data_IF_579584948025
#
_entry.id   IF_579584948025
#
_cell.length_a   1.000
_cell.length_b   1.000
_cell.length_c   1.000
_cell.angle_alpha   90.00
_cell.angle_beta   90.00
_cell.angle_gamma   90.00
#
_symmetry.space_group_name_H-M   'P 1'
#
loop_
_entity.id
_entity.type
_entity.pdbx_description
1 polymer ?
#
# COMPACT_ATOMS: atom_id res chain seq x y z
N UNK A 1 20.72 10.43 -11.66
CA UNK A 1 19.27 10.65 -10.59
C UNK A 1 19.65 9.70 -9.95
N UNK A 2 19.68 9.52 -8.21
CA UNK A 2 19.58 8.53 -7.54
C UNK A 2 18.21 7.59 -8.14
N UNK A 3 18.42 6.27 -7.88
CA UNK A 3 17.17 5.88 -7.90
C UNK A 3 16.82 5.39 -6.75
N UNK A 4 15.18 5.96 -7.29
CA UNK A 4 14.16 5.80 -6.08
C UNK A 4 13.75 4.40 -6.03
N UNK A 5 14.11 4.04 -4.74
CA UNK A 5 13.67 2.55 -4.29
C UNK A 5 12.12 2.49 -3.70
N UNK A 6 11.39 3.40 -3.19
CA UNK A 6 10.12 3.37 -2.95
C UNK A 6 9.19 3.38 -3.95
N UNK A 7 9.41 3.92 -5.04
CA UNK A 7 8.72 3.45 -6.07
C UNK A 7 8.31 1.97 -6.32
N UNK A 8 7.24 1.78 -6.84
CA UNK A 8 6.46 0.51 -6.94
C UNK A 8 7.07 -0.24 -8.27
N UNK A 9 7.67 0.63 -9.32
CA UNK A 9 8.31 -0.28 -10.64
C UNK A 9 9.95 -0.29 -10.20
N UNK A 10 10.42 0.14 -8.85
CA UNK A 10 11.52 -0.12 -8.51
C UNK A 10 11.50 -1.83 -7.90
N UNK A 11 10.76 -1.71 -6.80
CA UNK A 11 10.58 -3.10 -6.16
C UNK A 11 9.89 -3.88 -6.19
N UNK A 12 8.90 -4.20 -7.20
CA UNK A 12 7.55 -4.83 -7.54
C UNK A 12 8.20 -6.00 -8.30
N UNK A 13 9.48 -5.55 -10.10
CA UNK A 13 10.05 -6.72 -9.86
C UNK A 13 10.85 -7.85 -9.57
N UNK A 14 11.27 -7.19 -8.67
CA UNK A 14 12.10 -7.76 -7.56
C UNK A 14 11.09 -8.87 -6.17
N UNK A 15 9.97 -8.57 -6.24
CA UNK A 15 9.12 -8.81 -5.04
C UNK A 15 8.27 -10.15 -5.93
N UNK A 16 8.48 -9.95 -7.46
CA UNK A 16 7.89 -10.97 -8.44
C UNK A 16 8.93 -12.28 -8.29
N UNK A 17 10.30 -11.90 -8.23
CA UNK A 17 11.32 -12.48 -8.41
C UNK A 17 11.35 -13.48 -7.51
N UNK A 18 10.56 -13.25 -6.47
CA UNK A 18 10.81 -13.85 -4.41
C UNK A 18 10.13 -15.41 -4.90
N UNK A 19 9.16 -15.07 -6.04
CA UNK A 19 7.69 -16.13 -5.64
C UNK A 19 6.59 -16.19 -4.79
N UNK A 20 6.70 -14.89 -3.92
CA UNK A 20 5.70 -14.87 -2.91
C UNK A 20 4.70 -14.45 -3.80
N UNK A 21 3.11 -15.02 -3.19
CA UNK A 21 2.22 -14.27 -3.63
C UNK A 21 2.04 -13.02 -3.20
N UNK A 22 1.79 -12.68 -4.55
CA UNK A 22 1.16 -10.45 -4.50
C UNK A 22 -0.13 -10.50 -5.49
N UNK A 23 -0.65 -9.35 -5.78
CA UNK A 23 -1.60 -9.31 -6.14
C UNK A 23 -1.28 -8.86 -7.73
N UNK A 24 -1.72 -9.45 -8.67
CA UNK A 24 -2.10 -9.13 -10.10
C UNK A 24 -1.33 -7.34 -10.43
N UNK A 25 -0.99 -7.09 -10.88
CA UNK A 25 -0.51 -5.69 -11.02
C UNK A 25 -0.02 -5.16 -12.52
N UNK A 26 -0.75 -4.12 -13.02
CA UNK A 26 0.14 -3.63 -14.10
C UNK A 26 0.64 -2.20 -13.76
N UNK A 27 1.90 -1.90 -14.39
CA UNK A 27 2.36 -0.70 -13.80
C UNK A 27 2.21 0.10 -15.49
N UNK A 28 2.11 1.34 -14.91
CA UNK A 28 1.88 2.73 -16.16
C UNK A 28 2.83 3.69 -15.48
N UNK A 29 3.42 3.67 -16.84
CA UNK A 29 4.18 5.14 -16.93
C UNK A 29 3.48 6.49 -17.49
N UNK A 30 3.68 7.36 -16.64
CA UNK A 30 3.04 8.79 -17.21
C UNK A 30 4.64 9.74 -17.52
N UNK A 31 4.09 10.63 -18.76
CA UNK A 31 5.37 11.55 -19.07
C UNK A 31 4.73 12.92 -18.51
N UNK A 32 3.27 12.88 -18.01
CA UNK A 32 2.62 14.30 -17.94
C UNK A 32 2.86 14.82 -16.59
N UNK A 33 3.44 15.90 -16.00
CA UNK A 33 3.06 16.09 -14.90
C UNK A 33 1.57 16.52 -13.76
N UNK A 34 1.73 15.59 -12.92
CA UNK A 34 0.18 15.43 -12.65
C UNK A 34 0.29 16.67 -11.41
N UNK A 35 1.30 17.46 -11.03
CA UNK A 35 1.08 18.43 -10.14
C UNK A 35 0.15 19.83 -10.79
N UNK A 36 0.47 19.67 -11.95
CA UNK A 36 -0.97 20.75 -12.48
C UNK A 36 -2.20 20.95 -12.23
N UNK A 37 -2.33 19.27 -12.73
CA UNK A 37 -4.12 18.89 -11.39
C UNK A 37 -4.50 20.01 -10.22
N UNK A 38 -3.26 20.19 -9.42
CA UNK A 38 -3.29 20.90 -8.33
C UNK A 38 -3.82 22.25 -8.62
N UNK A 39 -3.31 22.69 -9.64
CA UNK A 39 -3.58 24.36 -10.20
C UNK A 39 -4.54 24.47 -11.07
N UNK A 40 -5.45 23.12 -10.96
CA UNK A 40 -6.75 23.32 -12.30
C UNK A 40 -6.09 23.23 -13.74
N UNK A 41 -5.33 22.81 -14.01
CA UNK A 41 -5.05 22.64 -14.73
C UNK A 41 -4.95 21.43 -15.50
N UNK A 42 -5.14 20.63 -16.83
CA UNK A 42 -4.78 19.69 -17.75
C UNK A 42 -3.55 19.20 -17.82
N UNK A 43 -3.00 18.03 -17.24
CA UNK A 43 -1.36 17.53 -17.40
C UNK A 43 -1.22 17.25 -19.20
N UNK A 44 -0.09 17.64 -19.35
CA UNK A 44 -0.07 17.15 -21.16
C UNK A 44 -0.24 15.53 -20.72
N UNK A 45 -0.92 14.95 -21.72
CA UNK A 45 -1.12 13.71 -22.50
C UNK A 45 -1.80 13.13 -21.40
N UNK A 46 -2.51 13.46 -21.10
CA UNK A 46 -3.72 13.12 -19.95
C UNK A 46 -4.34 11.55 -20.28
N UNK A 47 -4.83 12.36 -21.84
CA UNK A 47 -5.70 11.51 -22.22
C UNK A 47 -5.02 9.90 -22.54
N UNK A 48 -3.69 10.30 -22.62
CA UNK A 48 -3.17 8.86 -23.37
C UNK A 48 -2.78 7.85 -21.80
N UNK A 49 -2.72 9.20 -20.92
CA UNK A 49 -2.56 8.12 -19.64
C UNK A 49 -3.86 7.58 -19.06
N UNK A 50 -5.09 8.46 -19.44
CA UNK A 50 -6.42 8.04 -18.85
C UNK A 50 -6.46 6.34 -19.72
N UNK A 51 -5.86 6.67 -21.04
CA UNK A 51 -6.42 5.73 -21.91
C UNK A 51 -5.76 3.87 -21.48
N UNK A 52 -4.31 3.94 -21.31
CA UNK A 52 -3.57 3.67 -20.24
C UNK A 52 -4.00 2.81 -19.39
N UNK A 53 -4.15 3.42 -18.29
CA UNK A 53 -4.83 3.38 -16.84
C UNK A 53 -6.39 2.62 -17.13
N UNK A 54 -7.17 2.80 -18.13
CA UNK A 54 -8.57 1.90 -18.70
C UNK A 54 -7.86 0.91 -19.17
N UNK A 55 -6.83 0.73 -20.33
CA UNK A 55 -6.83 -0.78 -20.42
C UNK A 55 -6.05 -1.62 -19.58
N UNK A 56 -5.36 -1.36 -18.55
CA UNK A 56 -4.97 -1.66 -17.54
C UNK A 56 -5.78 -2.51 -16.50
N UNK A 57 -6.90 -1.76 -16.57
CA UNK A 57 -8.11 -1.31 -15.54
C UNK A 57 -8.92 -3.46 -16.53
N UNK A 58 -9.43 -3.10 -18.01
CA UNK A 58 -9.97 -4.23 -18.62
C UNK A 58 -9.48 -5.30 -18.85
N UNK A 59 -7.73 -5.24 -18.23
CA UNK A 59 -7.13 -6.45 -18.37
C UNK A 59 -6.97 -7.29 -16.92
N UNK A 60 -6.92 -6.01 -16.00
CA UNK A 60 -7.05 -7.21 -14.31
C UNK A 60 -7.90 -7.07 -13.90
N UNK A 61 -9.20 -6.31 -14.48
CA UNK A 61 -11.03 -6.67 -14.82
C UNK A 61 -11.31 -5.58 -13.03
N UNK A 62 -12.48 -5.38 -12.77
CA UNK A 62 -13.29 -4.66 -11.91
C UNK A 62 -13.60 -5.57 -10.63
N UNK A 63 -13.71 -5.12 -9.10
CA UNK A 63 -12.83 -3.78 -9.25
C UNK A 63 -11.18 -4.08 -8.71
N UNK A 64 -10.92 -2.73 -8.89
CA UNK A 64 -9.49 -2.68 -8.52
C UNK A 64 -8.82 -1.71 -7.37
N UNK A 65 -7.58 -1.89 -7.15
CA UNK A 65 -7.04 -1.32 -6.60
C UNK A 65 -5.84 -0.13 -6.77
N UNK A 66 -5.76 1.29 -6.84
CA UNK A 66 -5.32 1.93 -7.80
C UNK A 66 -4.12 2.39 -6.95
N UNK A 67 -2.93 3.09 -7.51
CA UNK A 67 -2.37 3.89 -6.18
C UNK A 67 -0.77 4.44 -7.74
N UNK A 68 -0.26 5.36 -6.62
CA UNK A 68 0.94 5.65 -7.34
C UNK A 68 2.17 4.65 -7.25
N UNK A 69 3.41 5.19 -7.28
CA UNK A 69 4.42 4.52 -7.12
C UNK A 69 5.04 4.77 -5.65
N UNK A 70 4.62 5.53 -5.25
CA UNK A 70 4.60 5.58 -3.59
C UNK A 70 3.38 5.47 -2.24
N UNK A 71 2.42 6.06 -3.33
CA UNK A 71 1.04 6.03 -1.86
C UNK A 71 -0.04 5.40 -2.91
N UNK A 72 -0.92 5.27 -2.12
CA UNK A 72 -2.26 4.77 -2.35
C UNK A 72 -3.48 5.37 -1.34
N UNK A 73 -3.18 6.92 -0.97
CA UNK A 73 -4.06 7.50 0.06
C UNK A 73 -5.12 6.41 0.61
N UNK A 74 -4.78 5.56 1.72
CA UNK A 74 -5.30 4.92 2.30
C UNK A 74 -6.51 5.63 2.87
N UNK A 75 -5.65 6.79 3.71
CA UNK A 75 -7.11 7.60 4.35
C UNK A 75 -8.30 7.87 3.94
N UNK A 76 -8.46 8.00 2.48
CA UNK A 76 -9.24 8.27 1.96
C UNK A 76 -9.65 7.47 0.80
N UNK A 77 -9.60 6.33 1.30
CA UNK A 77 -9.92 5.23 0.20
C UNK A 77 -10.81 4.75 -0.92
N UNK A 78 -12.22 5.01 -0.13
CA UNK A 78 -13.15 5.05 -1.49
C UNK A 78 -13.22 6.19 -2.42
N UNK A 79 -12.34 7.21 -2.09
CA UNK A 79 -12.22 8.23 -3.84
C UNK A 79 -10.24 8.21 -4.09
N UNK A 80 -9.41 6.80 -3.41
CA UNK A 80 -8.98 7.11 -4.05
C UNK A 80 -8.19 5.79 -4.94
N UNK A 81 -7.73 4.71 -3.54
CA UNK A 81 -7.17 3.44 -4.27
C UNK A 81 -8.14 2.47 -4.47
N UNK A 82 -9.88 2.70 -3.89
CA UNK A 82 -10.67 1.68 -3.89
C UNK A 82 -12.11 2.24 -5.55
N UNK A 83 -11.07 1.86 -6.09
CA UNK A 83 -12.14 2.03 -7.40
C UNK A 83 -12.94 0.69 -8.07
N UNK A 84 -14.02 0.82 -8.10
CA UNK A 84 -15.57 0.01 -8.14
C UNK A 84 -15.35 -0.13 -10.25
N UNK A 85 -15.56 1.04 -10.07
CA UNK A 85 -15.73 0.84 -11.98
C UNK A 85 -15.05 2.11 -12.49
N UNK A 86 -15.02 2.34 -13.95
CA UNK A 86 -14.23 3.39 -14.86
C UNK A 86 -14.70 4.70 -14.62
N UNK A 87 -16.38 5.35 -14.54
CA UNK A 87 -16.83 6.14 -14.49
C UNK A 87 -16.44 7.19 -13.40
N UNK A 88 -15.71 6.89 -12.10
CA UNK A 88 -14.80 7.96 -11.43
C UNK A 88 -13.43 8.20 -11.12
N UNK A 89 -12.90 7.58 -12.38
CA UNK A 89 -12.08 6.88 -12.34
C UNK A 89 -10.96 8.18 -12.86
N UNK A 90 -11.51 9.47 -13.41
CA UNK A 90 -10.65 10.97 -13.12
C UNK A 90 -10.52 11.13 -11.78
N UNK A 91 -11.72 11.29 -11.29
CA UNK A 91 -12.02 11.67 -9.38
C UNK A 91 -10.66 10.67 -9.05
N UNK A 92 -10.87 9.41 -9.07
CA UNK A 92 -10.06 8.70 -8.26
C UNK A 92 -8.33 9.07 -8.57
N UNK A 93 -7.80 9.62 -9.78
CA UNK A 93 -6.78 10.00 -9.87
C UNK A 93 -6.18 11.44 -9.05
N UNK A 94 -7.60 12.40 -9.56
CA UNK A 94 -7.05 13.74 -8.54
C UNK A 94 -7.15 13.46 -7.42
N UNK A 95 -7.81 12.72 -6.79
CA UNK A 95 -7.91 12.36 -5.45
C UNK A 95 -6.44 11.58 -4.79
N UNK A 96 -5.72 10.97 -5.72
CA UNK A 96 -4.38 10.39 -5.35
C UNK A 96 -3.20 11.31 -5.56
N UNK A 97 -3.58 12.51 -6.06
CA UNK A 97 -2.68 13.38 -6.79
C UNK A 97 -2.46 14.49 -5.62
N UNK A 98 -3.72 14.82 -4.97
CA UNK A 98 -4.28 15.28 -3.99
C UNK A 98 -3.72 14.67 -3.05
N UNK A 99 -4.00 13.79 -2.30
CA UNK A 99 -3.67 13.08 -1.34
C UNK A 99 -1.70 12.32 -1.61
N UNK A 100 -1.23 12.92 -2.75
CA UNK A 100 0.32 12.30 -2.54
C UNK A 100 1.08 13.50 -2.35
N UNK A 101 0.31 14.77 -2.59
CA UNK A 101 1.00 15.91 -2.58
C UNK A 101 0.81 16.66 -1.40
N UNK A 102 -0.15 16.10 -0.42
CA UNK A 102 -0.39 16.42 1.34
C UNK A 102 0.35 15.53 1.70
N UNK A 103 0.41 14.24 1.52
CA UNK A 103 1.70 13.19 2.03
C UNK A 103 3.06 13.83 2.03
N UNK A 104 3.52 14.00 0.97
CA UNK A 104 4.88 14.34 0.51
C UNK A 104 5.08 15.64 -0.62
N UNK A 105 5.77 16.89 -0.05
CA UNK A 105 5.44 17.89 -1.38
C UNK A 105 5.98 17.15 -2.04
N UNK A 106 6.53 17.41 -3.65
CA UNK A 106 7.20 16.74 -4.76
C UNK A 106 7.15 15.52 -4.78
N UNK A 107 6.55 14.48 -4.31
CA UNK A 107 6.79 13.17 -4.54
C UNK A 107 6.67 12.82 -6.21
N UNK A 108 7.11 11.90 -6.40
CA UNK A 108 7.30 11.79 -7.91
C UNK A 108 5.88 10.90 -8.34
N UNK A 109 4.73 11.69 -9.43
CA UNK A 109 3.68 10.65 -9.67
C UNK A 109 3.88 10.32 -10.66
N UNK A 110 5.22 9.93 -11.79
CA UNK A 110 4.99 9.70 -13.19
C UNK A 110 4.70 7.96 -12.97
N UNK A 111 4.77 7.19 -11.76
CA UNK A 111 4.39 5.86 -11.82
C UNK A 111 3.12 5.59 -11.06
N UNK A 112 2.56 4.45 -12.00
CA UNK A 112 0.98 4.14 -11.35
C UNK A 112 1.05 2.68 -11.68
N UNK A 113 0.05 2.23 -10.71
CA UNK A 113 -0.05 0.80 -10.60
C UNK A 113 -1.88 0.64 -10.66
N UNK A 114 -2.00 -0.53 -11.65
CA UNK A 114 -3.05 -0.81 -11.51
C UNK A 114 -3.60 -2.04 -10.54
N UNK A 115 -4.10 -2.79 -9.60
CA UNK A 115 -3.46 -3.63 -8.77
C UNK A 115 -5.32 -5.02 -9.16
N UNK A 116 -5.02 -5.63 -8.52
CA UNK A 116 -6.44 -6.65 -8.66
C UNK A 116 -6.76 -5.80 -7.15
N UNK A 117 -7.65 -6.51 -6.88
CA UNK A 117 -9.21 -6.61 -5.61
C UNK A 117 -8.64 -7.67 -4.99
N UNK A 118 -7.61 -7.71 -4.19
CA UNK A 118 -7.64 -8.98 -2.77
C UNK A 118 -9.30 -9.06 -2.44
N UNK A 119 -9.02 -11.15 -2.57
CA UNK A 119 -10.21 -11.92 -1.77
C UNK A 119 -10.32 -11.72 -0.30
N UNK A 120 -10.84 -12.30 0.62
CA UNK A 120 -10.83 -12.25 1.75
C UNK A 120 -11.88 -13.34 2.28
N UNK A 121 -11.48 -14.07 3.24
CA UNK A 121 -12.52 -15.25 3.52
C UNK A 121 -13.03 -15.14 4.70
N UNK A 122 -12.83 -13.91 5.61
CA UNK A 122 -13.54 -13.37 6.55
C UNK A 122 -14.15 -12.01 5.95
N UNK A 123 -15.02 -11.50 6.62
CA UNK A 123 -15.31 -10.11 6.98
C UNK A 123 -14.49 -9.02 7.57
N UNK A 124 -13.95 -7.84 6.93
CA UNK A 124 -13.29 -6.81 7.85
C UNK A 124 -13.58 -6.74 9.17
N UNK A 125 -12.51 -6.33 10.39
CA UNK A 125 -12.85 -6.54 11.57
C UNK A 125 -14.06 -5.01 11.92
N UNK A 126 -13.62 -4.12 10.98
CA UNK A 126 -14.35 -2.70 10.82
C UNK A 126 -13.74 -1.97 9.69
N UNK A 127 -14.50 -1.02 9.15
CA UNK A 127 -14.05 -0.06 8.29
C UNK A 127 -13.83 0.88 8.65
N UNK A 128 -12.19 1.92 8.02
CA UNK A 128 -11.88 3.10 8.50
C UNK A 128 -11.76 4.02 7.26
N UNK A 129 -10.92 4.91 7.39
CA UNK A 129 -10.60 5.82 6.36
C UNK A 129 -11.19 6.37 4.87
N UNK A 130 -12.16 6.45 5.43
CA UNK A 130 -13.47 6.47 4.40
C UNK A 130 -13.46 5.40 3.41
N UNK A 131 -13.55 3.87 4.26
CA UNK A 131 -14.41 2.93 3.44
C UNK A 131 -12.86 1.86 3.42
N UNK A 132 -11.98 2.20 3.95
CA UNK A 132 -10.99 1.53 3.97
C UNK A 132 -11.44 -0.35 4.51
N UNK A 133 -11.35 -1.41 4.29
CA UNK A 133 -11.55 -2.38 5.29
C UNK A 133 -10.21 -2.50 6.17
N UNK A 134 -10.21 -2.32 7.56
CA UNK A 134 -9.63 -3.27 8.35
C UNK A 134 -9.73 -4.31 8.44
N UNK A 135 -8.11 -4.85 8.46
CA UNK A 135 -7.63 -6.46 8.22
C UNK A 135 -6.55 -6.51 9.21
N UNK A 136 -6.68 -7.82 9.30
CA UNK A 136 -4.85 -8.37 9.73
C UNK A 136 -3.67 -8.10 8.43
N UNK A 137 -3.22 -6.99 8.87
CA UNK A 137 -2.01 -7.15 8.09
C UNK A 137 -0.09 -6.60 9.12
N UNK A 138 0.44 -7.38 8.17
CA UNK A 138 1.95 -7.54 9.28
C UNK A 138 2.94 -6.53 8.20
N UNK A 139 4.01 -5.57 9.36
CA UNK A 139 4.79 -5.50 8.80
C UNK A 139 6.36 -5.88 9.27
N UNK A 140 7.25 -6.55 8.21
CA UNK A 140 8.35 -6.82 8.52
C UNK A 140 9.33 -6.12 7.91
N UNK A 141 10.37 -6.07 8.88
CA UNK A 141 11.58 -5.49 8.40
C UNK A 141 12.90 -6.29 8.30
N UNK A 142 13.14 -6.29 7.41
CA UNK A 142 14.99 -6.46 6.98
C UNK A 142 16.06 -6.10 6.84
N UNK A 143 17.02 -6.61 6.95
CA UNK A 143 18.37 -5.76 6.06
C UNK A 143 19.49 -7.25 5.74
N UNK A 144 19.80 -6.36 4.68
CA UNK A 144 20.70 -7.85 3.87
C UNK A 144 20.43 -9.20 3.97
N UNK A 145 19.61 -9.65 3.84
CA UNK A 145 18.87 -10.91 4.22
C UNK A 145 18.52 -11.83 5.39
N UNK A 146 18.31 -10.69 6.28
CA UNK A 146 17.87 -11.04 7.97
C UNK A 146 16.79 -10.80 8.07
N UNK A 147 15.59 -10.99 8.30
CA UNK A 147 14.85 -10.41 9.18
C UNK A 147 15.21 -9.61 10.33
N UNK A 148 14.61 -8.51 10.72
CA UNK A 148 15.04 -7.86 11.81
C UNK A 148 13.87 -8.32 12.64
N UNK A 149 12.77 -7.23 12.42
CA UNK A 149 11.71 -7.85 13.80
C UNK A 149 10.84 -7.54 12.53
N UNK A 150 9.41 -7.71 13.44
CA UNK A 150 7.92 -7.25 12.79
C UNK A 150 7.02 -6.50 13.77
N UNK A 151 5.71 -6.03 13.38
CA UNK A 151 5.01 -4.99 13.78
C UNK A 151 3.63 -5.75 13.29
N UNK A 152 2.32 -4.81 14.11
CA UNK A 152 0.70 -5.26 13.52
C UNK A 152 0.97 -3.87 12.60
N UNK A 153 0.40 -3.69 11.34
CA UNK A 153 0.76 -2.41 10.25
C UNK A 153 -0.34 -1.45 10.67
N UNK A 154 -0.74 -2.10 11.70
CA UNK A 154 -2.28 -0.65 11.98
C UNK A 154 -1.98 -0.33 13.37
N UNK A 155 -1.33 0.64 13.58
CA UNK A 155 -1.22 1.09 15.07
C UNK A 155 -2.60 2.19 15.65
N UNK A 156 -2.62 1.83 16.68
CA UNK A 156 -3.81 3.05 17.28
C UNK A 156 -4.03 4.00 16.91
N UNK A 157 -2.93 4.69 17.23
CA UNK A 157 -3.00 6.48 17.15
C UNK A 157 -3.52 6.39 15.94
N UNK A 158 -3.36 5.79 15.00
CA UNK A 158 -4.24 6.56 13.58
C UNK A 158 -5.31 6.89 13.58
N UNK A 159 -6.08 5.38 14.15
CA UNK A 159 -7.62 5.66 14.39
C UNK A 159 -8.30 6.81 15.75
N UNK A 160 -7.25 7.26 16.54
CA UNK A 160 -7.64 8.37 17.32
C UNK A 160 -7.92 9.56 16.92
N UNK A 161 -7.37 10.20 15.84
CA UNK A 161 -6.94 11.10 15.25
C UNK A 161 -8.53 11.43 14.73
N UNK A 162 -9.46 10.40 13.83
CA UNK A 162 -10.55 10.43 13.09
C UNK A 162 -10.14 11.06 11.98
N UNK A 163 -9.19 10.95 10.95
CA UNK A 163 -9.09 11.81 10.08
C UNK A 163 -10.13 11.42 8.75
N UNK A 164 -10.82 12.81 8.62
CA UNK A 164 -12.22 12.91 7.86
C UNK A 164 -13.16 12.99 9.06
N UNK A 165 -13.39 12.66 10.06
CA UNK A 165 -14.38 12.61 10.47
C UNK A 165 -15.49 11.37 10.53
N UNK A 166 -14.79 10.36 10.07
CA UNK A 166 -15.85 9.18 9.92
C UNK A 166 -16.32 8.64 10.71
N UNK A 167 -17.07 8.00 11.53
CA UNK A 167 -17.61 7.56 12.67
C UNK A 167 -16.86 6.29 12.93
N UNK A 168 -16.27 5.95 13.63
CA UNK A 168 -15.92 4.18 14.05
C UNK A 168 -16.64 3.43 14.85
N UNK A 169 -17.00 1.87 15.27
CA UNK A 169 -17.67 1.60 15.45
C UNK A 169 -17.48 1.61 17.03
N UNK A 170 -18.29 1.69 17.91
CA UNK A 170 -18.22 2.10 19.47
C UNK A 170 -17.59 1.18 20.03
N UNK A 171 -16.93 -0.29 19.41
CA UNK A 171 -15.86 -1.21 20.03
C UNK A 171 -15.05 -1.29 18.86
N UNK A 172 -14.35 -0.47 18.39
CA UNK A 172 -13.20 -0.01 17.39
C UNK A 172 -11.59 -0.81 17.95
N UNK A 173 -11.84 -0.10 19.37
CA UNK A 173 -10.46 -0.34 19.86
C UNK A 173 -10.01 -2.00 20.31
N UNK A 174 -11.30 -2.67 20.99
CA UNK A 174 -11.12 -4.10 20.88
C UNK A 174 -10.90 -5.11 19.53
N UNK A 175 -11.57 -4.35 18.82
CA UNK A 175 -11.54 -5.07 17.07
C UNK A 175 -10.27 -4.82 16.91
N UNK A 176 -9.98 -3.66 16.90
CA UNK A 176 -8.40 -3.85 16.50
C UNK A 176 -6.99 -4.21 17.37
N UNK A 177 -7.02 -4.36 18.26
CA UNK A 177 -6.41 -5.27 19.61
C UNK A 177 -6.36 -6.32 19.25
N UNK A 178 -7.88 -7.33 18.97
CA UNK A 178 -7.76 -8.38 18.14
C UNK A 178 -7.17 -8.55 16.58
N UNK A 179 -7.27 -8.15 15.84
CA UNK A 179 -6.57 -7.62 14.54
C UNK A 179 -4.58 -7.86 14.67
N UNK A 180 -4.08 -6.52 15.91
CA UNK A 180 -3.03 -6.74 15.81
C UNK A 180 -2.48 -8.12 16.59
N UNK A 181 -3.47 -9.16 17.14
CA UNK A 181 -2.75 -10.34 18.18
C UNK A 181 -2.35 -11.32 16.40
N UNK A 182 -0.70 -11.61 17.16
CA UNK A 182 -0.24 -12.30 16.01
C UNK A 182 -0.06 -13.97 16.58
N UNK A 183 -0.44 -15.35 15.89
CA UNK A 183 0.35 -16.44 16.50
C UNK A 183 1.70 -16.68 16.19
N UNK A 184 1.97 -17.31 17.00
CA UNK A 184 3.55 -17.82 16.71
C UNK A 184 4.13 -19.05 15.61
N UNK A 185 2.69 -19.45 15.13
CA UNK A 185 2.92 -20.14 13.82
C UNK A 185 2.44 -18.89 12.85
N UNK A 186 2.05 -18.34 13.15
CA UNK A 186 2.12 -16.68 11.68
C UNK A 186 3.26 -16.18 11.81
N UNK A 187 4.01 -15.51 12.80
CA UNK A 187 5.24 -15.59 13.03
C UNK A 187 6.26 -16.14 12.22
N UNK A 188 6.02 -17.48 12.61
CA UNK A 188 7.42 -18.07 12.03
C UNK A 188 7.08 -18.38 10.73
N UNK A 189 5.98 -18.28 9.77
CA UNK A 189 5.79 -18.69 8.88
C UNK A 189 5.90 -16.93 7.65
N UNK A 190 5.28 -15.89 8.26
CA UNK A 190 5.62 -14.75 8.08
C UNK A 190 7.50 -14.20 7.76
N UNK A 191 7.51 -14.88 9.28
CA UNK A 191 9.74 -14.56 9.23
C UNK A 191 9.80 -15.37 7.82
N UNK A 192 9.73 -16.86 7.43
CA UNK A 192 10.47 -17.19 6.49
C UNK A 192 10.05 -16.81 5.13
N UNK A 193 8.87 -16.19 4.96
CA UNK A 193 8.33 -15.84 4.03
C UNK A 193 8.90 -14.42 3.45
N UNK A 194 9.43 -13.99 4.37
CA UNK A 194 10.56 -12.22 4.11
C UNK A 194 11.57 -12.86 3.95
N UNK A 195 12.14 -13.95 4.93
CA UNK A 195 13.55 -13.94 4.51
C UNK A 195 13.79 -14.61 3.16
N UNK A 196 12.83 -15.19 2.43
CA UNK A 196 12.49 -15.87 0.80
C UNK A 196 12.93 -14.02 -0.17
N UNK A 197 12.13 -13.06 0.65
CA UNK A 197 11.69 -11.39 -0.47
C UNK A 197 13.28 -11.00 0.24
N UNK A 198 13.79 -10.69 1.66
CA UNK A 198 14.88 -10.32 1.83
C UNK A 198 16.32 -11.01 1.20
N UNK A 199 15.98 -12.27 0.55
CA UNK A 199 17.34 -12.15 -0.15
C UNK A 199 17.63 -11.93 -1.80
N UNK A 200 16.45 -10.97 -2.21
CA UNK A 200 16.40 -9.93 -3.54
C UNK A 200 17.07 -8.72 -3.31
N UNK A 201 16.76 -8.09 -1.71
CA UNK A 201 16.98 -6.58 -1.67
C UNK A 201 18.14 -6.69 -1.01
N UNK A 202 19.04 -5.39 -1.65
CA UNK A 202 20.00 -5.16 0.41
C UNK A 202 19.49 -3.95 0.73
N UNK A 203 20.29 -3.52 1.64
CA UNK A 203 19.92 -2.82 2.77
C UNK A 203 18.59 -2.59 3.77
N UNK A 204 18.33 -1.78 3.74
CA UNK A 204 17.34 -2.13 5.04
C UNK A 204 15.73 -1.64 4.53
N UNK A 205 14.27 -2.64 4.59
CA UNK A 205 13.37 -2.48 3.95
C UNK A 205 12.56 -2.82 4.78
N UNK A 206 11.10 -2.93 4.73
CA UNK A 206 9.91 -3.47 5.12
C UNK A 206 9.31 -3.90 4.26
N UNK A 207 8.45 -5.42 4.41
CA UNK A 207 7.71 -5.86 3.61
C UNK A 207 5.97 -5.80 4.41
N UNK A 208 5.09 -5.76 3.63
CA UNK A 208 3.59 -5.60 4.49
C UNK A 208 2.56 -6.77 3.82
N UNK A 209 2.15 -7.70 4.33
CA UNK A 209 1.70 -8.89 4.64
C UNK A 209 0.16 -8.64 4.59
N UNK A 210 -0.49 -9.34 3.91
CA UNK A 210 -1.69 -9.37 4.30
C UNK A 210 -2.36 -10.66 4.35
N UNK A 211 -3.22 -11.05 5.05
CA UNK A 211 -4.04 -12.74 4.90
C UNK A 211 -5.23 -12.17 3.94
N UNK A 212 -5.72 -13.60 2.78
CA UNK A 212 -6.45 -13.55 2.09
C UNK A 212 -7.16 -15.04 2.18
N UNK A 213 -8.14 -15.19 0.97
CA UNK A 213 -8.75 -16.48 1.08
C UNK A 213 -7.45 -17.43 0.61
N UNK A 214 -6.65 -17.33 0.20
CA UNK A 214 -5.49 -18.07 -0.21
C UNK A 214 -4.42 -18.10 0.58
N UNK A 215 -4.33 -17.18 1.79
CA UNK A 215 -3.24 -17.05 2.19
C UNK A 215 -2.54 -15.71 2.46
N UNK A 216 -1.31 -15.41 3.20
CA UNK A 216 -0.65 -14.50 3.34
C UNK A 216 -0.52 -13.74 1.33
N UNK A 217 -0.33 -12.72 1.43
CA UNK A 217 -0.07 -12.15 -0.13
C UNK A 217 0.71 -10.39 0.47
N UNK A 218 1.59 -10.60 0.07
CA UNK A 218 2.95 -9.15 -0.04
C UNK A 218 1.96 -8.39 -0.77
N UNK A 219 1.69 -7.37 0.38
CA UNK A 219 1.08 -6.02 -0.49
C UNK A 219 2.16 -4.55 -0.68
N UNK A 220 2.97 -4.81 -0.10
CA UNK A 220 3.74 -3.46 0.01
C UNK A 220 5.03 -3.11 0.16
N UNK A 221 5.80 -2.52 -0.37
CA UNK A 221 7.36 -2.58 0.12
C UNK A 221 7.69 -0.79 0.63
N UNK A 222 9.15 -0.61 1.31
CA UNK A 222 9.41 0.99 1.55
C UNK A 222 11.19 0.19 2.07
N UNK A 223 11.78 1.45 1.69
CA UNK A 223 13.21 1.17 2.61
C UNK A 223 12.30 1.16 4.33
N UNK A 224 13.32 0.66 5.02
CA UNK A 224 13.00 0.53 6.48
C UNK A 224 13.11 2.18 6.89
N UNK A 225 13.60 3.01 6.57
CA UNK A 225 13.87 4.19 7.08
C UNK A 225 12.25 5.29 7.17
N UNK A 226 11.78 5.23 5.65
CA UNK A 226 10.87 5.48 5.23
C UNK A 226 9.50 4.79 5.97
N UNK A 227 9.51 3.79 6.70
CA UNK A 227 8.46 3.20 6.89
C UNK A 227 7.78 3.79 8.53
N UNK A 228 7.05 3.54 8.66
CA UNK A 228 6.24 3.59 9.98
C UNK A 228 6.67 2.57 10.11
N UNK A 229 6.86 2.56 11.86
CA UNK A 229 7.88 1.65 13.00
C UNK A 229 9.32 1.77 13.16
N UNK A 230 9.97 2.18 11.75
CA UNK A 230 11.59 2.32 11.80
C UNK A 230 12.35 1.92 13.59
N UNK A 231 11.48 2.52 14.26
CA UNK A 231 12.02 3.21 15.66
C UNK A 231 11.57 2.46 16.58
N UNK A 232 11.00 1.12 16.41
CA UNK A 232 10.82 0.16 17.58
C UNK A 232 12.05 -0.48 17.94
N UNK A 233 13.28 -0.64 16.86
CA UNK A 233 14.51 -1.10 17.03
C UNK A 233 15.28 -0.58 18.19
N UNK A 234 14.79 1.26 18.75
CA UNK A 234 15.54 2.04 19.54
C UNK A 234 14.99 1.76 20.41
N UNK A 235 14.08 1.30 21.47
CA UNK A 235 13.62 0.47 22.57
C UNK A 235 14.28 -0.40 23.07
N UNK A 236 14.96 -1.13 22.64
CA UNK A 236 16.05 -2.62 22.91
C UNK A 236 17.05 -2.59 22.29
N UNK A 237 17.58 -1.50 22.95
CA UNK A 237 18.99 -0.52 23.36
C UNK A 237 19.06 0.26 25.06
N UNK A 238 18.52 0.27 25.83
CA UNK A 238 18.74 0.23 27.22
C UNK A 238 18.61 -0.56 28.24
#
# INVERSE_FOLDING_TARGET
MAIDKNDIAYWFPKLLLSEQPVPKTIIIQTSGDLWDMLDGKVPHRMDEFLGELKHAISIIGHPVFLRTGHTSGKHNAKQTCLLETTERLAAHIFALVEESGMAMPSLPMGTWAVRERLKFGNPAAFTAFNGLPIRIERRYFFRDGKVEHHIPYWPKEVFQTNYYGMPLPDNWGELLWRVNQESKDEVLELTARTAVVAKRFSGWWSVDWIITVTGWVAIDMARGEDSWGNDYRKGETE
#
